data_IF_160099474992
#
_entry.id   IF_160099474992
#
_cell.length_a   1.000
_cell.length_b   1.000
_cell.length_c   1.000
_cell.angle_alpha   90.00
_cell.angle_beta   90.00
_cell.angle_gamma   90.00
#
_symmetry.space_group_name_H-M   'P 1'
#
loop_
_entity.id
_entity.type
_entity.pdbx_description
1 polymer ?
#
# COMPACT_ATOMS: atom_id res chain seq x y z
N UNK A 1 21.53 -1.73 -11.46
CA UNK A 1 21.19 -0.78 -12.44
C UNK A 1 19.78 -1.03 -13.18
N UNK A 2 19.99 -0.74 -13.39
CA UNK A 2 18.64 -1.00 -14.03
C UNK A 2 18.18 -0.49 -14.64
N UNK A 3 17.84 -0.26 -15.12
CA UNK A 3 17.89 0.07 -16.22
C UNK A 3 16.70 0.43 -16.86
N UNK A 4 16.72 0.65 -17.11
CA UNK A 4 15.75 0.36 -17.51
C UNK A 4 14.86 1.28 -17.89
N UNK A 5 14.44 0.78 -18.34
CA UNK A 5 14.14 1.01 -19.54
C UNK A 5 13.59 2.11 -19.64
N UNK A 6 13.99 2.21 -20.01
CA UNK A 6 13.58 2.98 -20.26
C UNK A 6 14.04 3.71 -20.84
N UNK A 7 14.06 4.37 -20.22
CA UNK A 7 14.44 5.12 -21.13
C UNK A 7 14.45 5.53 -20.48
N UNK A 8 13.83 4.84 -20.98
CA UNK A 8 14.87 4.64 -20.89
C UNK A 8 15.74 3.58 -21.38
N UNK A 9 15.00 3.21 -21.37
CA UNK A 9 15.80 2.74 -22.46
C UNK A 9 17.32 3.61 -23.28
N UNK A 10 17.22 4.92 -23.30
CA UNK A 10 17.64 5.85 -22.98
C UNK A 10 18.68 5.46 -22.12
N UNK A 11 18.77 4.68 -20.82
CA UNK A 11 19.38 4.16 -20.22
C UNK A 11 20.87 3.56 -21.22
N UNK A 12 20.27 2.82 -22.12
CA UNK A 12 20.94 1.88 -22.49
C UNK A 12 22.27 3.08 -23.36
N UNK A 13 21.45 3.51 -23.90
CA UNK A 13 22.59 4.95 -24.86
C UNK A 13 23.28 5.46 -24.15
N UNK A 14 22.56 5.76 -22.86
CA UNK A 14 23.97 6.65 -21.82
C UNK A 14 25.06 5.89 -21.24
N UNK A 15 24.51 4.37 -21.73
CA UNK A 15 25.89 3.98 -20.85
C UNK A 15 26.48 3.11 -21.90
N UNK A 16 26.26 3.22 -22.86
CA UNK A 16 27.08 3.37 -24.65
C UNK A 16 27.89 4.26 -24.21
N UNK A 17 27.61 5.76 -23.82
CA UNK A 17 28.28 6.96 -24.01
C UNK A 17 29.29 7.08 -22.69
N UNK A 18 29.10 6.27 -21.73
CA UNK A 18 30.17 6.73 -20.75
C UNK A 18 31.76 6.44 -20.70
N UNK A 19 32.59 7.61 -20.22
CA UNK A 19 33.85 7.17 -20.60
C UNK A 19 34.49 6.43 -19.84
N UNK A 20 35.98 5.85 -20.36
CA UNK A 20 36.31 5.10 -18.95
C UNK A 20 36.61 5.50 -17.93
N UNK A 21 37.26 6.83 -17.38
CA UNK A 21 36.70 7.54 -16.42
C UNK A 21 35.55 7.74 -15.36
N UNK A 22 34.46 7.56 -16.10
CA UNK A 22 33.53 8.00 -15.64
C UNK A 22 33.31 6.82 -15.12
N UNK A 23 32.96 5.71 -15.81
CA UNK A 23 32.59 4.52 -15.54
C UNK A 23 33.55 3.81 -14.63
N UNK A 24 34.34 4.27 -14.46
CA UNK A 24 35.45 3.69 -12.83
C UNK A 24 34.90 4.60 -11.61
N UNK A 25 34.27 6.13 -11.91
CA UNK A 25 33.59 6.76 -10.52
C UNK A 25 32.32 5.95 -10.14
N UNK A 26 31.73 5.83 -11.24
CA UNK A 26 30.37 4.78 -11.03
C UNK A 26 30.80 3.70 -9.98
N UNK A 27 31.73 2.95 -10.71
CA UNK A 27 31.95 2.02 -10.29
C UNK A 27 32.38 1.97 -8.39
N UNK A 28 33.37 2.84 -8.22
CA UNK A 28 33.52 3.49 -7.14
C UNK A 28 32.49 3.82 -5.84
N UNK A 29 31.72 4.57 -6.74
CA UNK A 29 30.31 4.87 -6.15
C UNK A 29 29.60 3.65 -5.87
N UNK A 30 29.40 2.82 -6.32
CA UNK A 30 28.75 1.82 -6.05
C UNK A 30 29.34 0.86 -4.99
N UNK A 31 30.24 1.36 -4.96
CA UNK A 31 31.42 0.21 -3.68
C UNK A 31 31.13 0.70 -2.52
N UNK A 32 31.02 2.09 -2.65
CA UNK A 32 31.35 2.63 -1.23
C UNK A 32 29.66 2.62 -0.81
N UNK A 33 28.55 2.55 -1.79
CA UNK A 33 27.16 2.69 -1.13
C UNK A 33 26.94 0.94 -0.29
N UNK A 34 28.05 0.11 -1.24
CA UNK A 34 27.40 -1.30 -0.38
C UNK A 34 28.33 -1.35 0.90
N UNK A 35 29.36 -0.55 1.05
CA UNK A 35 30.20 -0.43 2.34
C UNK A 35 29.55 -0.20 3.27
N UNK A 36 28.72 0.79 3.17
CA UNK A 36 27.86 1.74 4.22
C UNK A 36 26.24 1.07 4.31
N UNK A 37 25.65 0.23 3.17
CA UNK A 37 24.76 -0.59 3.50
C UNK A 37 25.05 -1.55 4.39
N UNK A 38 25.90 -2.33 4.27
CA UNK A 38 26.88 -3.33 5.28
C UNK A 38 27.34 -2.96 6.46
N UNK A 39 27.17 -1.52 6.78
CA UNK A 39 28.06 -1.66 8.32
C UNK A 39 26.63 -1.93 9.30
N UNK A 40 27.02 -2.71 10.08
CA UNK A 40 26.30 -2.77 11.29
C UNK A 40 24.99 -2.29 11.92
N UNK A 41 25.73 -0.59 12.11
CA UNK A 41 25.10 0.22 12.69
C UNK A 41 23.48 0.61 11.60
N UNK A 42 24.06 0.56 10.27
CA UNK A 42 23.06 0.71 9.18
C UNK A 42 21.78 -0.69 9.41
N UNK A 43 22.43 -1.69 9.32
CA UNK A 43 21.66 -2.85 8.86
C UNK A 43 20.68 -3.31 10.15
N UNK A 44 21.37 -2.28 11.46
CA UNK A 44 19.96 -2.87 12.48
C UNK A 44 19.55 -1.62 12.56
N UNK A 45 19.41 -0.30 12.01
CA UNK A 45 18.22 0.68 12.14
C UNK A 45 17.79 0.03 10.73
N UNK A 46 17.71 -0.17 10.05
CA UNK A 46 16.91 -0.72 9.15
C UNK A 46 16.19 -2.26 9.53
N UNK A 47 16.48 -3.40 9.90
CA UNK A 47 16.12 -4.07 10.99
C UNK A 47 14.86 -3.64 11.50
N UNK A 48 15.47 -2.55 12.69
CA UNK A 48 14.50 -2.31 13.39
C UNK A 48 13.37 -1.85 13.23
N UNK A 49 13.62 -0.28 11.99
CA UNK A 49 12.37 0.26 11.18
C UNK A 49 11.32 -1.07 10.74
N UNK A 50 12.14 -2.22 9.44
CA UNK A 50 11.36 -2.94 9.57
C UNK A 50 10.47 -4.29 10.33
N UNK A 51 10.92 -3.99 11.43
CA UNK A 51 9.98 -4.78 12.09
C UNK A 51 9.20 -3.66 13.34
N UNK A 52 8.87 -2.71 12.84
CA UNK A 52 7.95 -1.65 12.99
C UNK A 52 6.83 -1.67 11.56
N UNK A 53 7.20 -1.69 10.82
CA UNK A 53 6.37 -2.07 9.72
C UNK A 53 5.79 -2.97 9.82
N UNK A 54 6.30 -4.40 9.92
CA UNK A 54 5.79 -5.34 10.08
C UNK A 54 4.42 -5.41 11.25
N UNK A 55 4.81 -5.01 12.31
CA UNK A 55 4.01 -4.96 13.40
C UNK A 55 3.05 -4.11 12.98
N UNK A 56 3.05 -2.91 12.54
CA UNK A 56 2.14 -2.10 11.97
C UNK A 56 0.93 -3.08 11.05
N UNK A 57 1.88 -3.65 9.86
CA UNK A 57 0.86 -4.17 8.73
C UNK A 57 0.34 -5.18 9.73
N UNK A 58 0.42 -5.74 10.89
CA UNK A 58 -0.07 -6.91 11.42
C UNK A 58 -1.59 -6.30 11.79
N UNK A 59 -1.37 -5.00 12.90
CA UNK A 59 -2.11 -4.42 13.14
C UNK A 59 -3.20 -3.73 12.10
N UNK A 60 -3.00 -3.58 10.67
CA UNK A 60 -3.89 -2.84 9.80
C UNK A 60 -4.88 -4.63 9.66
N UNK A 61 -3.91 -5.50 9.14
CA UNK A 61 -4.74 -6.60 8.67
C UNK A 61 -5.58 -6.97 10.05
N UNK A 62 -5.47 -6.77 11.18
CA UNK A 62 -6.44 -7.25 12.27
C UNK A 62 -7.73 -6.20 12.21
N UNK A 63 -7.08 -5.02 11.71
CA UNK A 63 -8.44 -4.08 11.99
C UNK A 63 -9.43 -4.09 10.99
N UNK A 64 -8.75 -4.71 9.68
CA UNK A 64 -9.73 -5.02 8.42
C UNK A 64 -10.39 -6.23 9.28
N UNK A 65 -9.97 -7.27 9.59
CA UNK A 65 -10.70 -8.54 10.18
C UNK A 65 -11.75 -7.95 10.76
N UNK A 66 -11.66 -6.92 11.79
CA UNK A 66 -12.60 -6.33 13.00
C UNK A 66 -13.66 -5.46 12.14
N UNK A 67 -13.64 -5.08 11.29
CA UNK A 67 -14.34 -4.18 9.94
C UNK A 67 -14.75 -4.90 9.14
N UNK A 68 -14.62 -6.25 8.75
CA UNK A 68 -15.22 -7.23 8.03
C UNK A 68 -16.22 -8.02 8.70
N UNK A 69 -16.23 -8.42 10.04
CA UNK A 69 -16.87 -8.90 11.27
C UNK A 69 -17.89 -7.87 11.39
N UNK A 70 -17.78 -6.91 11.50
CA UNK A 70 -18.74 -5.74 11.67
C UNK A 70 -19.85 -5.71 10.50
N UNK A 71 -18.56 -5.94 9.18
CA UNK A 71 -19.72 -6.05 7.95
C UNK A 71 -20.64 -7.16 7.60
N UNK A 72 -19.99 -8.06 8.66
CA UNK A 72 -20.97 -9.40 8.42
C UNK A 72 -22.90 -9.03 9.28
N UNK A 73 -22.29 -8.65 10.15
CA UNK A 73 -23.80 -8.30 11.28
C UNK A 73 -23.98 -7.27 10.89
N UNK A 74 -23.95 -6.83 10.01
CA UNK A 74 -24.57 -5.23 9.15
C UNK A 74 -25.47 -6.56 7.88
N UNK A 75 -24.69 -7.64 7.26
CA UNK A 75 -25.30 -8.36 6.41
C UNK A 75 -26.42 -8.96 7.15
N UNK A 76 -26.56 -9.20 8.52
CA UNK A 76 -27.07 -10.22 8.36
C UNK A 76 -28.62 -9.27 9.14
N UNK A 77 -28.40 -7.99 9.75
CA UNK A 77 -29.13 -6.69 9.61
C UNK A 77 -29.74 -6.75 8.39
N UNK A 78 -29.40 -6.94 7.28
CA UNK A 78 -30.03 -6.19 6.18
C UNK A 78 -30.68 -7.38 5.90
N UNK A 79 -30.16 -8.72 5.86
CA UNK A 79 -31.14 -9.96 5.26
C UNK A 79 -31.80 -9.87 6.14
N UNK A 80 -32.48 -9.72 7.50
CA UNK A 80 -33.16 -9.84 8.54
C UNK A 80 -34.47 -9.02 8.26
N UNK A 81 -34.25 -7.58 7.40
CA UNK A 81 -35.04 -6.44 7.32
C UNK A 81 -35.34 -6.82 5.57
N UNK A 82 -34.73 -7.39 4.66
CA UNK A 82 -34.99 -7.48 3.34
C UNK A 82 -34.31 -6.25 2.72
N UNK A 83 -33.35 -5.31 2.98
CA UNK A 83 -32.30 -4.33 2.66
C UNK A 83 -31.16 -4.88 2.01
N UNK A 84 -31.44 -3.54 0.86
CA UNK A 84 -30.36 -4.08 -0.47
C UNK A 84 -29.32 -4.03 0.34
N UNK A 85 -27.92 -4.16 -0.24
CA UNK A 85 -26.35 -4.54 0.57
C UNK A 85 -26.04 -3.38 0.24
N UNK A 86 -25.79 -2.83 -0.83
CA UNK A 86 -25.29 -1.91 -1.86
C UNK A 86 -26.12 -0.25 -1.13
N UNK A 87 -26.09 0.44 -0.78
CA UNK A 87 -26.71 1.79 -0.51
C UNK A 87 -25.63 3.08 -0.86
N UNK A 88 -25.41 3.68 -1.77
CA UNK A 88 -24.69 4.40 -2.62
C UNK A 88 -24.49 5.66 -1.64
N UNK A 89 -25.46 5.70 -0.93
CA UNK A 89 -25.47 7.48 -0.36
C UNK A 89 -24.30 7.20 0.81
N UNK A 90 -24.69 6.10 1.60
CA UNK A 90 -23.76 5.30 2.45
C UNK A 90 -22.42 5.30 2.37
N UNK A 91 -21.91 4.62 0.75
CA UNK A 91 -21.01 4.81 0.24
C UNK A 91 -20.16 5.69 0.04
N UNK A 92 -20.63 7.11 -0.75
CA UNK A 92 -20.36 8.77 -0.83
C UNK A 92 -20.01 9.56 0.11
N UNK A 93 -20.68 8.80 1.40
CA UNK A 93 -20.16 9.46 2.55
C UNK A 93 -19.08 9.64 3.55
N UNK A 94 -18.68 7.96 3.24
CA UNK A 94 -18.09 6.94 3.51
C UNK A 94 -16.37 7.47 2.94
N UNK A 95 -16.50 7.71 1.38
CA UNK A 95 -15.40 8.02 1.06
C UNK A 95 -15.30 9.56 0.98
N UNK A 96 -15.92 10.32 1.22
CA UNK A 96 -15.86 11.95 1.00
C UNK A 96 -15.58 11.99 2.68
N UNK A 97 -15.43 11.37 3.69
CA UNK A 97 -14.94 11.45 5.11
C UNK A 97 -13.49 10.57 5.29
N UNK A 98 -13.34 9.77 4.62
CA UNK A 98 -12.14 9.21 4.84
C UNK A 98 -10.88 9.73 3.59
N UNK A 99 -11.67 10.27 2.73
CA UNK A 99 -10.60 10.85 1.91
C UNK A 99 -10.08 12.56 2.81
N UNK A 100 -11.07 12.96 3.64
CA UNK A 100 -10.57 14.08 4.31
C UNK A 100 -9.75 14.23 5.18
N UNK A 101 -10.04 12.76 6.38
CA UNK A 101 -9.42 12.58 7.43
C UNK A 101 -8.18 11.70 7.02
N UNK A 102 -7.80 11.27 5.79
CA UNK A 102 -6.66 10.76 5.43
C UNK A 102 -5.57 11.69 4.90
N UNK A 103 -6.16 12.89 4.70
CA UNK A 103 -5.78 14.09 4.19
C UNK A 103 -4.73 14.50 5.51
N UNK A 104 -5.61 14.40 6.69
CA UNK A 104 -5.19 15.48 8.04
C UNK A 104 -3.96 14.34 8.59
N UNK A 105 -4.23 12.96 8.18
CA UNK A 105 -3.03 11.73 8.53
C UNK A 105 -1.76 11.76 7.49
N UNK A 106 -1.79 12.44 6.31
CA UNK A 106 -0.77 12.92 5.10
C UNK A 106 -0.85 11.34 4.03
N UNK A 107 -1.78 11.11 4.34
CA UNK A 107 -2.23 9.70 3.27
C UNK A 107 -3.01 10.81 1.74
N UNK A 108 -2.32 10.30 0.00
CA UNK A 108 -2.57 10.97 -0.34
C UNK A 108 -3.85 10.58 -0.84
N UNK A 109 -5.07 11.28 -1.32
CA UNK A 109 -6.44 11.15 -1.97
C UNK A 109 -6.48 9.65 -2.44
N UNK A 110 -5.91 9.86 -3.27
CA UNK A 110 -5.52 8.52 -4.66
C UNK A 110 -5.37 7.34 -3.55
N UNK A 111 -4.60 7.51 -2.73
CA UNK A 111 -4.63 5.92 -2.07
C UNK A 111 -5.68 5.88 -1.32
N UNK A 112 -6.34 6.79 -0.57
CA UNK A 112 -7.30 6.74 0.29
C UNK A 112 -8.61 6.02 -0.43
N UNK A 113 -9.20 6.45 -1.57
CA UNK A 113 -10.26 5.84 -2.27
C UNK A 113 -9.70 5.00 -2.55
N UNK A 114 -8.49 4.12 -3.72
CA UNK A 114 -8.22 3.18 -3.58
C UNK A 114 -8.68 1.91 -3.17
N UNK A 115 -7.37 2.24 -1.76
CA UNK A 115 -7.84 1.65 -0.67
C UNK A 115 -9.80 1.56 -0.03
N UNK A 116 -10.12 2.39 0.02
CA UNK A 116 -11.41 2.27 0.20
C UNK A 116 -12.64 1.39 -0.42
N UNK A 117 -11.78 1.68 -2.08
CA UNK A 117 -12.65 1.03 -2.73
C UNK A 117 -12.57 -0.78 -2.32
N UNK A 118 -11.52 -1.09 -2.21
CA UNK A 118 -11.09 -2.31 -2.06
C UNK A 118 -11.54 -2.62 -0.64
N UNK A 119 -11.58 -1.92 0.11
CA UNK A 119 -12.29 -2.85 1.58
C UNK A 119 -13.94 -2.62 1.08
N UNK A 120 -14.47 -1.63 0.66
CA UNK A 120 -16.12 -1.75 0.09
C UNK A 120 -16.36 -2.78 -0.28
N UNK A 121 -15.64 -3.50 -1.63
CA UNK A 121 -15.82 -4.36 -1.87
C UNK A 121 -15.91 -5.93 -1.28
N UNK A 122 -14.90 -5.69 -0.55
CA UNK A 122 -14.70 -6.86 0.74
C UNK A 122 -15.81 -6.45 1.21
N UNK A 123 -16.00 -5.86 2.12
CA UNK A 123 -17.45 -5.87 2.88
C UNK A 123 -18.46 -6.51 2.29
N UNK A 124 -18.49 -5.68 0.56
CA UNK A 124 -20.05 -6.16 0.30
C UNK A 124 -20.02 -7.92 0.23
N UNK A 125 -18.58 -8.39 -0.54
CA UNK A 125 -18.29 -9.78 -0.47
C UNK A 125 -18.91 -10.55 0.98
N UNK A 126 -18.48 -10.16 2.15
CA UNK A 126 -18.75 -11.09 3.22
C UNK A 126 -20.41 -10.56 3.92
N UNK A 127 -20.91 -9.28 3.40
CA UNK A 127 -21.96 -9.44 3.33
C UNK A 127 -23.33 -10.26 2.50
N UNK A 128 -22.65 -10.38 1.19
CA UNK A 128 -23.41 -11.03 0.54
C UNK A 128 -23.36 -12.76 0.60
N UNK A 129 -22.62 -12.91 1.38
CA UNK A 129 -22.04 -14.61 1.48
C UNK A 129 -23.34 -14.60 2.81
N UNK A 130 -23.52 -13.94 3.89
CA UNK A 130 -24.42 -13.85 4.94
C UNK A 130 -25.95 -13.96 4.26
N UNK A 131 -25.89 -13.16 2.63
CA UNK A 131 -27.64 -13.13 1.81
C UNK A 131 -27.51 -14.45 2.17
N UNK A 132 -26.47 -15.22 1.16
CA UNK A 132 -26.20 -16.69 0.65
C UNK A 132 -26.40 -17.60 1.69
N UNK A 133 -26.64 -16.97 2.29
CA UNK A 133 -26.38 -19.04 3.66
C UNK A 133 -27.95 -18.92 4.05
#
# INVERSE_FOLDING_TARGET
>A
VETHHTPDKAWSDAAQQITPAALIQMMEDLKVRKEISASQDFQNKLTALRSKIDITDSQILEILSKRMKISEEIGQVKKDQNVAILQTKRWNEILGKMVLEGEDKGLSEEFVLRLFKAIHQESINHQQKILDV
#
